data_IF_227179841785
#
_entry.id   IF_227179841785
#
_cell.length_a   1.000
_cell.length_b   1.000
_cell.length_c   1.000
_cell.angle_alpha   90.00
_cell.angle_beta   90.00
_cell.angle_gamma   90.00
#
_symmetry.space_group_name_H-M   'P 1'
#
loop_
_entity.id
_entity.type
_entity.pdbx_description
1 polymer ?
#
# COMPACT_ATOMS: atom_id res chain seq x y z
N UNK A 1 -15.51 -18.63 -0.65
CA UNK A 1 -15.96 -18.49 -1.41
C UNK A 1 -16.28 -18.04 -3.14
N UNK A 2 -17.06 -18.40 -3.67
CA UNK A 2 -16.65 -18.27 -5.08
C UNK A 2 -17.06 -16.61 -5.31
N UNK A 3 -16.35 -16.05 -6.65
CA UNK A 3 -16.23 -14.86 -6.79
C UNK A 3 -16.52 -14.78 -8.09
N UNK A 4 -18.01 -14.58 -8.64
CA UNK A 4 -18.32 -14.29 -9.76
C UNK A 4 -17.72 -13.77 -10.70
N UNK A 5 -17.21 -13.64 -11.99
CA UNK A 5 -17.01 -12.28 -12.39
C UNK A 5 -18.47 -12.65 -13.99
N UNK A 6 -18.75 -11.26 -14.50
CA UNK A 6 -19.19 -10.81 -15.55
C UNK A 6 -19.64 -11.72 -16.22
N UNK A 7 -19.05 -12.61 -17.02
CA UNK A 7 -19.07 -13.29 -17.89
C UNK A 7 -19.80 -14.80 -17.23
N UNK A 8 -19.53 -15.09 -16.50
CA UNK A 8 -20.64 -16.48 -15.51
C UNK A 8 -19.61 -17.70 -15.78
N UNK A 9 -18.36 -17.85 -15.81
CA UNK A 9 -17.46 -18.65 -15.71
C UNK A 9 -16.84 -19.23 -14.16
N UNK A 10 -17.18 -20.09 -13.83
CA UNK A 10 -16.68 -20.66 -12.25
C UNK A 10 -14.92 -21.08 -12.62
N UNK A 11 -14.87 -20.04 -11.80
CA UNK A 11 -12.90 -20.35 -11.64
C UNK A 11 -13.38 -21.33 -10.92
N UNK A 12 -13.33 -22.51 -10.82
CA UNK A 12 -12.69 -23.82 -10.02
C UNK A 12 -11.49 -23.06 -9.95
N UNK A 13 -10.64 -24.02 -8.01
CA UNK A 13 -9.47 -24.06 -8.22
C UNK A 13 -8.25 -22.76 -8.22
N UNK A 14 -8.27 -21.66 -7.60
CA UNK A 14 -7.56 -20.25 -6.76
C UNK A 14 -7.61 -20.58 -5.54
N UNK A 15 -6.76 -21.67 -4.80
CA UNK A 15 -6.92 -21.14 -3.08
C UNK A 15 -5.26 -20.39 -2.79
N UNK A 16 -5.95 -19.43 -3.62
CA UNK A 16 -4.85 -18.16 -2.41
C UNK A 16 -4.98 -18.33 -1.54
N UNK A 17 -3.72 -18.82 -0.59
CA UNK A 17 -3.68 -18.51 0.78
C UNK A 17 -3.74 -16.95 1.23
N UNK A 18 -4.93 -16.22 0.81
CA UNK A 18 -5.42 -15.05 1.51
C UNK A 18 -6.28 -16.14 2.90
N UNK A 19 -5.09 -15.50 4.16
CA UNK A 19 -5.88 -15.45 5.25
C UNK A 19 -7.14 -14.77 5.46
N UNK A 20 -8.24 -16.10 5.60
CA UNK A 20 -10.03 -15.73 5.11
C UNK A 20 -9.94 -14.87 6.28
N UNK A 21 -9.76 -13.60 5.83
CA UNK A 21 -11.14 -12.62 6.48
C UNK A 21 -12.41 -12.88 6.87
N UNK A 22 -12.93 -13.07 7.83
CA UNK A 22 -14.38 -13.93 7.83
C UNK A 22 -15.30 -12.65 7.75
N UNK A 23 -16.62 -13.32 6.76
CA UNK A 23 -17.45 -12.16 6.36
C UNK A 23 -17.38 -10.77 7.07
N UNK A 24 -17.63 -10.85 8.67
CA UNK A 24 -17.45 -10.13 9.76
C UNK A 24 -16.43 -8.85 9.70
N UNK A 25 -15.40 -9.51 9.35
CA UNK A 25 -13.83 -9.07 9.75
C UNK A 25 -13.86 -8.17 7.99
N UNK A 26 -14.13 -8.27 7.31
CA UNK A 26 -14.34 -8.05 5.80
C UNK A 26 -15.68 -6.82 5.69
N UNK A 27 -16.61 -6.89 6.36
CA UNK A 27 -17.98 -5.86 6.55
C UNK A 27 -17.57 -5.13 7.41
N UNK A 28 -16.88 -5.32 8.72
CA UNK A 28 -16.01 -3.81 9.59
C UNK A 28 -15.00 -3.04 8.99
N UNK A 29 -14.00 -3.75 8.09
CA UNK A 29 -13.17 -3.01 7.67
C UNK A 29 -13.81 -2.36 6.38
N UNK A 30 -14.93 -2.69 5.77
CA UNK A 30 -15.39 -1.94 4.67
C UNK A 30 -15.90 -0.66 5.26
N UNK A 31 -16.73 -0.76 6.25
CA UNK A 31 -17.57 -0.32 7.58
C UNK A 31 -16.15 1.07 8.34
N UNK A 32 -14.95 0.32 7.99
CA UNK A 32 -14.16 1.43 8.65
C UNK A 32 -13.62 2.56 7.38
N UNK A 33 -13.53 1.54 6.70
CA UNK A 33 -12.75 2.63 5.39
C UNK A 33 -13.88 3.28 4.57
N UNK A 34 -15.00 3.42 4.73
CA UNK A 34 -15.65 4.11 4.40
C UNK A 34 -16.06 5.34 5.00
N UNK A 35 -15.73 5.36 6.50
CA UNK A 35 -15.69 6.54 7.06
C UNK A 35 -15.04 7.57 6.47
N UNK A 36 -15.09 8.95 7.24
CA UNK A 36 -14.91 10.13 6.35
C UNK A 36 -12.85 10.38 6.27
N UNK A 37 -12.54 10.41 4.78
CA UNK A 37 -10.89 10.34 4.92
C UNK A 37 -10.46 11.63 4.27
N UNK A 38 -9.53 12.54 5.07
CA UNK A 38 -9.20 13.74 5.21
C UNK A 38 -7.66 14.04 4.93
N UNK A 39 -7.61 15.02 3.86
CA UNK A 39 -6.21 15.23 3.87
C UNK A 39 -6.05 16.23 4.58
N UNK A 40 -4.93 16.14 5.44
CA UNK A 40 -4.74 17.07 6.78
C UNK A 40 -3.68 17.94 6.59
N UNK A 41 -2.24 16.97 5.65
CA UNK A 41 -1.18 17.62 6.02
C UNK A 41 0.04 16.98 5.00
N UNK A 42 1.08 17.77 4.04
CA UNK A 42 1.76 17.30 3.03
C UNK A 42 3.28 18.02 3.67
N UNK A 43 4.46 17.33 3.58
CA UNK A 43 5.88 17.77 3.95
C UNK A 43 6.44 17.18 3.14
N UNK A 44 7.10 18.64 2.89
CA UNK A 44 8.78 18.55 1.75
C UNK A 44 9.95 18.06 2.57
N UNK A 45 9.96 18.00 3.70
CA UNK A 45 10.86 17.77 4.58
C UNK A 45 10.88 17.32 5.99
N UNK A 46 11.90 17.10 6.64
CA UNK A 46 11.85 16.24 7.52
C UNK A 46 11.44 16.63 9.28
N UNK A 47 12.17 17.76 9.00
CA UNK A 47 12.05 19.30 9.91
C UNK A 47 10.29 19.70 9.97
N UNK A 48 9.87 19.28 8.72
CA UNK A 48 8.43 19.80 8.90
C UNK A 48 7.38 18.66 8.60
N UNK A 49 7.68 17.40 9.05
CA UNK A 49 6.64 16.12 9.47
C UNK A 49 5.31 17.24 10.77
N UNK A 50 4.33 16.63 10.45
CA UNK A 50 3.22 16.63 11.66
C UNK A 50 3.33 15.88 12.49
N UNK A 51 3.04 16.48 13.93
CA UNK A 51 3.58 15.64 15.40
C UNK A 51 3.04 14.04 14.84
N UNK A 52 3.44 13.20 15.44
CA UNK A 52 3.16 11.76 15.74
C UNK A 52 1.45 11.32 15.68
N UNK A 53 0.61 11.05 15.16
CA UNK A 53 -0.92 11.10 15.75
C UNK A 53 -1.39 9.41 15.50
N UNK A 54 -2.11 8.63 16.02
CA UNK A 54 -2.52 7.55 15.63
C UNK A 54 -1.90 6.63 15.05
N UNK A 55 -1.83 5.30 14.48
CA UNK A 55 -1.41 4.44 13.62
C UNK A 55 -1.06 4.94 11.98
N UNK A 56 0.07 4.99 11.55
CA UNK A 56 0.23 5.16 10.26
C UNK A 56 1.10 4.01 9.26
N UNK A 57 0.09 4.42 8.61
CA UNK A 57 0.01 3.17 7.05
C UNK A 57 0.58 4.00 6.21
N UNK A 58 2.01 3.79 5.26
CA UNK A 58 2.28 4.46 4.12
C UNK A 58 2.37 3.43 3.12
N UNK A 59 2.29 4.21 2.04
CA UNK A 59 1.85 3.85 0.69
C UNK A 59 2.96 4.05 -0.15
N UNK A 60 3.93 3.41 -0.73
CA UNK A 60 5.27 2.86 -1.54
C UNK A 60 5.38 2.54 -2.64
N UNK A 61 5.52 3.20 -3.63
CA UNK A 61 5.71 2.12 -5.00
C UNK A 61 6.04 2.95 -6.00
N UNK A 62 6.62 2.36 -7.86
CA UNK A 62 7.16 2.94 -8.28
C UNK A 62 5.86 4.26 -9.33
N UNK A 63 6.37 5.27 -9.63
CA UNK A 63 5.52 6.04 -10.49
C UNK A 63 4.63 5.08 -11.38
N UNK A 64 3.17 5.37 -11.69
CA UNK A 64 2.28 4.84 -12.58
C UNK A 64 1.86 3.58 -11.94
N UNK A 65 2.43 3.09 -10.55
CA UNK A 65 2.45 1.57 -9.74
C UNK A 65 0.67 0.91 -9.47
N UNK A 66 0.34 2.25 -9.25
CA UNK A 66 -1.35 2.30 -9.00
C UNK A 66 -1.47 3.00 -7.41
N UNK A 67 -0.41 3.09 -6.85
CA UNK A 67 -0.87 3.64 -5.69
C UNK A 67 -2.10 5.03 -5.78
N UNK A 68 -2.07 6.02 -5.88
CA UNK A 68 -3.27 6.56 -6.11
C UNK A 68 -4.71 5.90 -6.23
N UNK A 69 -4.16 4.91 -7.12
CA UNK A 69 -5.92 4.33 -7.28
C UNK A 69 -6.49 3.31 -6.11
N UNK A 70 -5.34 2.42 -5.24
CA UNK A 70 -5.71 1.63 -4.63
C UNK A 70 -5.69 2.60 -3.23
N UNK A 71 -5.34 3.90 -2.96
CA UNK A 71 -5.99 4.26 -1.60
C UNK A 71 -7.17 4.84 -2.47
N UNK A 72 -7.68 5.56 -3.69
CA UNK A 72 -8.89 5.52 -3.83
C UNK A 72 -9.84 4.61 -3.70
N UNK A 73 -9.41 3.30 -4.05
CA UNK A 73 -9.70 2.34 -4.15
C UNK A 73 -10.60 1.50 -2.05
N UNK A 74 -9.47 1.87 -1.85
CA UNK A 74 -9.61 1.25 -0.61
C UNK A 74 -10.71 2.21 0.47
N UNK A 75 -10.44 3.24 -0.11
CA UNK A 75 -11.04 4.77 1.10
C UNK A 75 -12.86 5.03 0.72
N UNK A 76 -13.00 4.15 -0.84
CA UNK A 76 -14.04 5.01 -1.49
C UNK A 76 -14.20 5.80 -2.53
N UNK A 77 -13.20 6.97 -2.03
CA UNK A 77 -12.85 8.49 -2.31
C UNK A 77 -12.22 8.57 -3.69
N UNK A 78 -12.95 9.27 -4.81
CA UNK A 78 -12.24 9.03 -6.24
C UNK A 78 -11.29 9.91 -6.43
N UNK A 79 -11.00 11.09 -5.18
CA UNK A 79 -10.39 12.76 -5.57
C UNK A 79 -9.61 12.72 -4.12
N UNK A 80 -9.05 11.90 -3.53
CA UNK A 80 -8.25 11.60 -1.94
C UNK A 80 -6.93 11.69 -2.56
N UNK A 81 -6.53 11.18 -3.08
CA UNK A 81 -5.15 10.61 -4.17
C UNK A 81 -5.02 11.52 -5.41
N UNK A 82 -5.90 12.08 -5.59
CA UNK A 82 -5.56 12.77 -6.70
C UNK A 82 -5.01 14.62 -6.97
N UNK A 83 -5.20 14.97 -5.43
CA UNK A 83 -4.82 16.36 -4.93
C UNK A 83 -3.39 16.27 -4.61
N UNK A 84 -2.47 14.98 -4.71
CA UNK A 84 -0.92 14.81 -4.68
C UNK A 84 -0.70 14.72 -5.69
N UNK A 85 -0.94 14.67 -7.05
CA UNK A 85 -0.57 14.31 -8.45
C UNK A 85 -0.61 15.60 -9.37
N UNK A 86 -0.59 16.96 -8.89
CA UNK A 86 -0.47 17.93 -9.42
C UNK A 86 1.02 18.25 -9.22
N UNK A 87 1.09 18.53 -10.71
CA UNK A 87 2.86 18.62 -11.01
C UNK A 87 3.80 20.18 -9.85
N UNK A 88 4.87 19.55 -9.01
CA UNK A 88 5.47 20.23 -8.34
C UNK A 88 5.00 19.20 -6.73
N UNK A 89 4.14 18.88 -6.38
CA UNK A 89 3.50 18.29 -5.26
C UNK A 89 4.26 16.58 -5.06
N UNK A 90 4.39 16.13 -6.13
CA UNK A 90 5.35 14.81 -6.79
C UNK A 90 6.23 14.17 -5.36
N UNK A 91 6.84 15.20 -4.66
CA UNK A 91 7.72 15.10 -3.69
C UNK A 91 7.36 14.57 -2.25
N UNK A 92 6.53 15.14 -1.86
CA UNK A 92 5.64 15.24 -0.89
C UNK A 92 5.45 14.13 -0.23
N UNK A 93 5.16 13.95 1.15
CA UNK A 93 4.79 13.00 2.03
C UNK A 93 3.45 13.51 2.30
N UNK A 94 2.26 12.96 1.82
CA UNK A 94 1.07 13.52 1.96
C UNK A 94 0.19 12.61 3.24
N UNK A 95 -0.47 13.28 4.00
CA UNK A 95 -1.04 12.86 4.95
C UNK A 95 -2.94 12.84 5.48
N UNK A 96 -2.92 11.75 5.52
CA UNK A 96 -4.89 11.63 5.63
C UNK A 96 -5.40 10.99 6.42
N UNK A 97 -6.60 11.51 7.04
CA UNK A 97 -7.15 11.06 8.33
C UNK A 97 -7.72 10.49 8.47
N UNK A 98 -7.71 9.04 8.70
CA UNK A 98 -8.79 8.33 8.29
C UNK A 98 -10.23 8.30 10.00
N UNK A 99 -10.81 9.42 9.81
CA UNK A 99 -11.35 9.58 11.00
C UNK A 99 -10.66 9.25 12.21
N UNK A 100 -9.57 9.80 12.39
CA UNK A 100 -8.56 9.95 13.84
C UNK A 100 -8.67 8.23 13.88
N UNK A 101 -8.71 7.34 13.05
CA UNK A 101 -8.26 5.63 13.40
C UNK A 101 -7.22 5.19 13.00
N UNK A 102 -7.33 5.59 11.60
CA UNK A 102 -5.57 5.22 11.29
C UNK A 102 -5.02 6.71 10.37
N UNK A 103 -3.88 6.82 10.09
CA UNK A 103 -3.28 7.85 9.35
C UNK A 103 -2.52 7.01 8.31
N UNK A 104 -3.47 7.62 6.93
CA UNK A 104 -2.58 7.16 5.49
C UNK A 104 -1.80 7.83 5.21
N UNK A 105 -0.05 7.51 4.82
CA UNK A 105 0.65 7.94 4.01
C UNK A 105 0.93 8.17 2.82
N UNK A 106 0.88 8.91 2.10
CA UNK A 106 1.17 8.82 0.29
C UNK A 106 2.87 9.18 0.73
N UNK A 107 3.42 8.14 0.24
CA UNK A 107 4.97 8.57 -0.14
C UNK A 107 4.87 8.96 -1.54
N UNK A 108 6.08 9.92 -1.99
CA UNK A 108 6.20 9.94 -3.44
C UNK A 108 6.84 8.81 -4.00
N UNK A 109 6.24 9.06 -4.84
CA UNK A 109 7.08 7.65 -6.02
C UNK A 109 8.03 7.86 -6.31
N UNK A 110 8.93 6.38 -5.85
CA UNK A 110 9.87 5.92 -6.43
C UNK A 110 10.25 5.63 -8.81
N UNK A 111 11.78 5.42 -8.35
CA UNK A 111 12.17 5.08 -9.73
C UNK A 111 11.72 5.83 -11.04
N UNK A 112 11.48 7.45 -10.98
CA UNK A 112 11.45 8.39 -12.10
C UNK A 112 12.82 8.40 -12.53
N UNK A 113 13.14 7.88 -13.70
CA UNK A 113 14.51 8.12 -14.39
C UNK A 113 14.44 8.90 -15.03
N UNK A 114 15.95 9.34 -14.63
CA UNK A 114 16.23 11.17 -14.68
C UNK A 114 15.72 12.45 -14.06
N UNK A 115 15.41 11.97 -12.77
CA UNK A 115 16.17 12.68 -11.94
C UNK A 115 17.88 12.68 -11.56
N UNK A 116 18.21 14.24 -11.41
CA UNK A 116 19.74 14.15 -11.28
C UNK A 116 20.25 13.13 -9.88
N UNK A 117 21.33 12.80 -9.79
CA UNK A 117 21.77 11.98 -8.36
C UNK A 117 21.49 12.53 -7.63
N UNK A 118 21.51 13.96 -7.28
CA UNK A 118 21.18 14.86 -6.12
C UNK A 118 19.72 14.66 -5.69
N UNK A 119 18.57 14.53 -6.83
CA UNK A 119 17.59 14.09 -6.22
C UNK A 119 16.96 12.42 -5.83
N UNK A 120 17.82 11.84 -5.99
CA UNK A 120 17.76 10.74 -5.69
C UNK A 120 18.06 10.39 -4.57
N UNK A 121 19.37 11.14 -4.15
CA UNK A 121 19.98 11.02 -2.67
C UNK A 121 19.00 11.71 -1.83
N UNK A 122 18.28 12.98 -1.97
CA UNK A 122 17.25 13.80 -1.34
C UNK A 122 16.05 12.97 -1.28
N UNK A 123 16.09 12.36 -1.65
CA UNK A 123 14.43 11.86 -2.12
C UNK A 123 14.68 10.07 -1.09
N UNK A 124 15.97 9.18 -1.35
CA UNK A 124 16.27 8.33 -0.45
C UNK A 124 16.39 9.22 0.92
N UNK A 125 17.24 10.15 1.12
CA UNK A 125 17.39 10.84 2.92
C UNK A 125 15.68 10.99 3.40
N UNK A 126 15.11 11.51 2.68
CA UNK A 126 13.94 11.96 3.22
C UNK A 126 12.92 10.89 3.49
N UNK A 127 12.78 9.40 2.70
CA UNK A 127 12.40 8.39 2.85
C UNK A 127 12.67 7.64 4.18
N UNK A 128 14.83 7.52 4.05
CA UNK A 128 15.17 6.70 5.24
C UNK A 128 14.52 7.16 6.47
N UNK A 129 14.61 8.90 6.42
CA UNK A 129 14.61 9.33 7.76
C UNK A 129 13.27 9.28 8.71
N UNK A 130 12.32 9.76 7.38
CA UNK A 130 10.77 9.30 7.93
C UNK A 130 10.96 7.51 8.40
N UNK A 131 11.07 6.99 7.57
CA UNK A 131 10.71 5.32 8.43
C UNK A 131 11.42 5.11 9.29
N UNK A 132 12.65 5.32 9.20
CA UNK A 132 13.53 5.44 10.84
C UNK A 132 12.96 6.19 12.29
N UNK A 133 12.57 7.55 11.71
CA UNK A 133 12.80 8.04 12.70
C UNK A 133 11.44 8.40 13.33
N UNK A 134 10.04 7.96 12.53
CA UNK A 134 8.88 7.43 12.50
C UNK A 134 7.95 6.37 13.63
N UNK A 135 7.63 7.29 15.18
CA UNK A 135 7.73 5.81 16.06
C UNK A 135 6.01 4.99 15.99
N UNK A 136 4.81 5.74 15.14
CA UNK A 136 3.69 5.59 15.08
C UNK A 136 4.13 5.14 13.50
N UNK A 137 4.49 4.67 12.76
CA UNK A 137 4.51 4.11 11.66
C UNK A 137 4.79 2.12 11.74
N UNK A 138 3.13 1.99 11.57
CA UNK A 138 3.10 0.35 11.84
C UNK A 138 3.30 -0.51 10.54
N UNK A 139 3.22 0.33 9.57
CA UNK A 139 3.35 -0.64 8.05
C UNK A 139 3.83 0.31 7.03
N UNK A 140 4.61 -0.12 5.91
CA UNK A 140 4.83 0.12 4.74
C UNK A 140 3.83 -0.53 3.69
N UNK A 141 2.93 -0.18 3.40
CA UNK A 141 2.18 -1.06 1.72
C UNK A 141 3.53 -0.98 0.82
N UNK A 142 3.72 -2.02 0.38
CA UNK A 142 4.55 -1.36 -0.90
C UNK A 142 4.24 -1.58 -2.51
N UNK A 143 3.81 -1.46 -2.97
CA UNK A 143 3.19 -1.74 -4.25
C UNK A 143 3.59 -1.75 -5.33
N UNK A 144 3.63 -3.10 -6.52
CA UNK A 144 4.01 -3.64 -7.14
C UNK A 144 3.05 -4.26 -8.05
N UNK A 145 3.80 -3.33 -9.46
CA UNK A 145 3.06 -3.72 -10.66
C UNK A 145 2.58 -5.32 -11.34
N UNK A 146 1.85 -6.09 -11.00
CA UNK A 146 1.84 -7.51 -11.10
C UNK A 146 2.63 -8.08 -12.50
N UNK A 147 1.98 -6.73 -13.51
CA UNK A 147 2.23 -6.84 -15.18
C UNK A 147 3.49 -6.96 -15.74
N UNK A 148 4.52 -6.96 -14.61
CA UNK A 148 5.64 -6.54 -14.97
C UNK A 148 7.09 -7.11 -14.03
N UNK A 149 8.14 -7.73 -14.77
CA UNK A 149 9.03 -7.91 -13.57
C UNK A 149 9.75 -6.49 -12.36
N UNK A 150 9.81 -7.36 -10.99
CA UNK A 150 10.45 -7.35 -10.13
C UNK A 150 12.06 -5.81 -11.07
N UNK A 151 12.07 -4.54 -9.96
CA UNK A 151 12.78 -3.80 -10.90
C UNK A 151 13.74 -3.78 -9.64
N UNK A 152 15.09 -3.31 -9.79
CA UNK A 152 16.14 -2.90 -8.75
C UNK A 152 15.82 -2.32 -7.91
N UNK A 153 14.97 -0.89 -8.23
CA UNK A 153 14.35 0.50 -7.83
C UNK A 153 13.63 -0.51 -6.55
N UNK A 154 13.03 -1.52 -6.65
CA UNK A 154 11.93 -2.33 -5.76
C UNK A 154 12.56 -2.93 -4.33
N UNK A 155 13.72 -3.85 -5.57
CA UNK A 155 14.99 -4.35 -3.83
C UNK A 155 15.32 -3.64 -3.37
N UNK A 156 15.95 -2.40 -4.10
CA UNK A 156 16.62 -1.24 -3.56
C UNK A 156 15.63 -0.97 -2.15
N UNK A 157 14.45 -0.54 -1.92
CA UNK A 157 13.23 0.05 -0.94
C UNK A 157 12.78 -1.09 0.04
N UNK A 158 13.49 -2.15 -0.54
CA UNK A 158 12.86 -3.63 0.66
C UNK A 158 13.83 -3.55 1.32
N UNK A 159 15.65 -3.65 0.58
CA UNK A 159 16.58 -3.58 1.51
C UNK A 159 16.74 -2.14 2.57
N UNK A 160 16.15 -0.86 1.79
CA UNK A 160 16.24 0.56 3.09
C UNK A 160 14.85 0.01 4.06
N UNK A 161 13.75 -0.55 4.16
CA UNK A 161 12.95 -0.95 5.05
C UNK A 161 13.02 -1.82 5.68
N UNK A 162 14.30 -2.44 5.63
CA UNK A 162 15.18 -3.87 6.26
C UNK A 162 15.89 -3.09 7.65
N UNK A 163 16.74 -1.98 6.87
CA UNK A 163 17.58 -1.24 7.46
C UNK A 163 17.11 -0.17 8.32
N UNK A 164 15.90 -0.11 8.15
CA UNK A 164 15.01 0.86 8.90
C UNK A 164 13.95 0.16 10.16
N UNK A 165 14.25 -1.27 9.63
CA UNK A 165 13.04 -1.86 10.86
C UNK A 165 12.22 -1.84 10.64
N UNK A 166 11.47 -1.27 9.73
CA UNK A 166 9.88 -0.82 9.20
C UNK A 166 9.28 -2.02 8.66
N UNK A 167 8.19 -3.02 9.41
CA UNK A 167 7.43 -4.21 8.45
C UNK A 167 6.45 -3.55 7.28
N UNK A 168 6.63 -4.27 5.51
CA UNK A 168 6.42 -3.88 4.85
C UNK A 168 5.61 -5.14 4.45
N UNK A 169 4.31 -5.00 3.79
CA UNK A 169 3.47 -5.92 3.42
C UNK A 169 3.29 -5.09 1.72
N UNK A 170 3.34 -6.62 0.77
CA UNK A 170 3.39 -6.22 -0.65
C UNK A 170 2.18 -6.25 -0.86
N UNK A 171 1.66 -5.32 -2.27
CA UNK A 171 0.52 -5.35 -2.62
C UNK A 171 0.58 -5.58 -3.56
N UNK A 172 0.47 -6.70 -4.78
CA UNK A 172 0.57 -6.34 -5.74
C UNK A 172 -0.51 -5.85 -6.70
N UNK A 173 -0.25 -4.78 -7.32
CA UNK A 173 -1.98 -3.84 -8.22
C UNK A 173 -2.21 -4.56 -9.49
N UNK A 174 -2.74 -4.13 -9.99
CA UNK A 174 -3.32 -4.54 -11.47
C UNK A 174 -3.58 -6.28 -11.75
N UNK A 175 -3.67 -6.79 -10.64
CA UNK A 175 -3.53 -8.41 -11.32
C UNK A 175 -4.72 -8.73 -11.75
N UNK A 176 -5.69 -8.04 -12.59
CA UNK A 176 -6.68 -7.93 -13.78
C UNK A 176 -6.12 -8.24 -14.90
N UNK A 177 -4.50 -7.66 -15.30
CA UNK A 177 -4.10 -7.96 -16.02
C UNK A 177 -3.52 -9.47 -16.31
N UNK A 178 -3.35 -9.71 -15.55
CA UNK A 178 -2.63 -11.35 -15.37
C UNK A 178 -3.68 -12.71 -16.01
N UNK A 179 -3.34 -13.27 -16.05
CA UNK A 179 -3.84 -14.79 -16.78
C UNK A 179 -3.73 -15.09 -15.70
N UNK A 180 -4.50 -16.55 -15.19
CA UNK A 180 -4.58 -17.16 -13.96
C UNK A 180 -3.26 -18.13 -13.72
N UNK A 181 -3.28 -18.47 -14.40
CA UNK A 181 -1.34 -19.00 -14.23
C UNK A 181 0.02 -18.54 -14.13
N UNK A 182 -0.47 -17.01 -14.88
CA UNK A 182 0.66 -15.97 -14.57
C UNK A 182 0.23 -15.04 -13.17
N UNK A 183 -0.72 -14.95 -12.92
CA UNK A 183 -0.94 -14.14 -11.46
C UNK A 183 -0.52 -15.22 -10.47
N UNK A 184 -0.74 -16.58 -10.69
CA UNK A 184 -0.43 -17.89 -9.20
C UNK A 184 0.88 -17.57 -9.44
N UNK A 185 1.70 -17.58 -10.68
CA UNK A 185 3.50 -17.64 -10.62
C UNK A 185 3.58 -16.34 -10.13
N UNK A 186 3.07 -15.27 -10.49
CA UNK A 186 3.14 -13.84 -9.92
C UNK A 186 3.32 -13.42 -8.47
N UNK A 187 2.36 -14.01 -7.37
CA UNK A 187 1.77 -14.24 -6.24
C UNK A 187 3.28 -15.33 -5.40
N UNK A 188 3.29 -16.20 -6.11
CA UNK A 188 4.48 -17.02 -5.58
C UNK A 188 6.07 -16.43 -5.64
N UNK A 189 6.30 -15.73 -6.72
CA UNK A 189 7.80 -14.77 -7.13
C UNK A 189 7.57 -13.96 -5.53
N UNK A 190 6.33 -12.89 -5.61
CA UNK A 190 6.35 -12.14 -4.47
C UNK A 190 6.46 -12.70 -3.00
N UNK A 191 5.51 -13.87 -3.16
CA UNK A 191 5.66 -14.51 -1.23
C UNK A 191 7.46 -15.13 -1.05
N UNK A 192 7.98 -15.94 -1.69
CA UNK A 192 9.20 -15.96 -2.07
C UNK A 192 9.94 -14.56 -1.66
N UNK A 193 10.13 -13.55 -2.51
CA UNK A 193 10.76 -12.15 -2.35
C UNK A 193 10.83 -11.50 -0.94
N UNK A 194 9.41 -11.69 -0.44
CA UNK A 194 8.95 -11.04 0.79
C UNK A 194 9.32 -12.18 1.86
N UNK A 195 9.79 -12.83 1.84
CA UNK A 195 10.28 -13.67 2.69
C UNK A 195 11.85 -13.75 2.93
N UNK A 196 12.22 -13.61 2.20
CA UNK A 196 13.87 -13.10 2.14
C UNK A 196 14.07 -12.24 3.08
N UNK A 197 13.49 -11.20 3.39
CA UNK A 197 13.63 -9.36 3.71
C UNK A 197 12.91 -9.87 5.20
N UNK A 198 13.66 -9.47 6.14
CA UNK A 198 13.40 -9.65 7.89
C UNK A 198 12.17 -8.82 8.53
N UNK A 199 12.32 -7.60 7.36
CA UNK A 199 10.93 -7.14 7.66
C UNK A 199 9.83 -7.23 6.62
N UNK A 200 9.89 -8.04 6.01
CA UNK A 200 8.68 -8.49 4.95
C UNK A 200 7.70 -9.53 5.26
N UNK A 201 6.45 -8.89 5.65
CA UNK A 201 4.78 -9.60 5.53
C UNK A 201 4.96 -10.87 4.70
N UNK A 202 4.98 -11.62 4.99
CA UNK A 202 4.71 -13.10 4.50
C UNK A 202 3.54 -13.08 3.23
N UNK A 203 2.51 -12.41 3.46
CA UNK A 203 1.66 -12.16 3.08
C UNK A 203 1.19 -11.51 1.72
N UNK A 204 1.13 -11.59 0.70
CA UNK A 204 0.94 -10.41 -0.20
C UNK A 204 -0.82 -10.37 -0.56
N UNK A 205 -1.31 -9.01 -0.78
CA UNK A 205 -2.08 -8.38 -1.03
C UNK A 205 -2.16 -8.39 -2.37
N UNK A 206 -3.17 -8.93 -3.24
CA UNK A 206 -3.19 -9.12 -4.49
C UNK A 206 -4.38 -8.30 -4.97
N UNK A 207 -4.23 -7.15 -5.68
CA UNK A 207 -5.59 -6.25 -5.95
C UNK A 207 -5.59 -5.68 -7.28
N UNK A 208 -6.93 -5.70 -7.45
CA UNK A 208 -7.06 -4.28 -8.99
C UNK A 208 -8.26 -3.66 -8.12
N UNK A 209 -7.54 -2.18 -8.55
CA UNK A 209 -8.79 -1.11 -8.16
C UNK A 209 -9.47 -0.79 -9.08
N UNK A 210 -9.27 -1.23 -10.43
CA UNK A 210 -10.38 -1.31 -11.56
C UNK A 210 -11.50 -2.22 -11.67
N UNK A 211 -11.21 -3.30 -11.00
CA UNK A 211 -12.22 -4.22 -10.90
C UNK A 211 -13.00 -5.02 -8.96
N UNK A 212 -12.10 -4.05 -8.42
CA UNK A 212 -12.33 -4.55 -6.55
C UNK A 212 -11.76 -5.50 -6.37
N UNK A 213 -11.20 -6.36 -7.20
CA UNK A 213 -10.48 -7.65 -7.35
C UNK A 213 -9.32 -7.34 -5.64
N UNK A 214 -9.56 -8.06 -4.40
CA UNK A 214 -8.88 -7.63 -3.73
C UNK A 214 -9.01 -6.68 -2.40
N UNK A 215 -9.74 -5.80 -3.04
CA UNK A 215 -9.71 -4.93 -2.18
C UNK A 215 -10.21 -5.03 -0.74
N UNK A 216 -11.30 -5.79 -0.76
CA UNK A 216 -12.11 -5.99 0.76
C UNK A 216 -10.63 -6.72 1.73
N UNK A 217 -9.91 -7.47 1.61
CA UNK A 217 -9.29 -8.09 2.13
C UNK A 217 -7.75 -7.23 2.17
N UNK A 218 -7.85 -6.36 1.12
CA UNK A 218 -6.53 -4.61 1.61
C UNK A 218 -6.91 -3.75 2.57
N UNK A 219 -8.08 -3.88 2.74
CA UNK A 219 -8.86 -3.53 4.19
C UNK A 219 -9.07 -3.96 5.37
N UNK A 220 -9.31 -5.23 5.18
CA UNK A 220 -9.07 -5.93 6.58
C UNK A 220 -7.79 -5.96 6.80
N UNK A 221 -7.21 -6.50 6.20
CA UNK A 221 -5.40 -6.22 6.55
C UNK A 221 -4.57 -4.86 6.86
N UNK A 222 -5.02 -3.69 6.60
CA UNK A 222 -4.99 -2.60 7.08
C UNK A 222 -5.93 -1.62 8.08
N UNK A 223 -6.84 -2.47 8.19
CA UNK A 223 -7.85 -2.19 9.23
C UNK A 223 -7.40 -2.71 10.65
N UNK A 224 -7.03 -3.66 10.52
CA UNK A 224 -6.36 -4.70 11.68
C UNK A 224 -4.93 -3.77 12.11
N UNK A 225 -4.50 -3.04 11.61
CA UNK A 225 -3.22 -2.05 11.86
C UNK A 225 -3.58 -1.28 13.33
N UNK A 226 -5.43 -0.90 12.87
CA UNK A 226 -5.70 0.65 14.03
C UNK A 226 -5.89 -0.48 15.13
N UNK A 227 -6.11 0.13 16.37
CA UNK A 227 -6.03 -0.32 17.96
C UNK A 227 -7.60 -0.30 17.95
N UNK A 228 -8.13 -1.88 18.60
CA UNK A 228 -9.43 -1.69 18.57
C UNK A 228 -10.26 -0.85 18.82
N UNK A 229 -11.24 -0.60 18.78
CA UNK A 229 -11.80 0.63 19.43
C UNK A 229 -12.45 0.74 21.14
N UNK A 230 -11.69 0.62 22.20
CA UNK A 230 -12.04 0.52 23.51
C UNK A 230 -13.51 1.10 23.29
N UNK A 231 -14.40 0.37 23.29
CA UNK A 231 -15.95 0.84 23.90
C UNK A 231 -15.75 1.91 24.94
N UNK A 232 -15.37 2.94 25.49
CA UNK A 232 -15.03 3.27 26.97
C UNK A 232 -16.72 4.11 27.36
#
# INVERSE_FOLDING_TARGET
MAVKTLDGEEVEGLNLDLAPADVDELEAARVFFAAPCNFFYASQSLDQLPEPRGIELAFAGRSNVGKSSLVNAITGQNTLARASNTPGRTRQLNFFDLSGRLVLVDMPGYGYAQAEKKVKEDWQGLMFNYLRGRPNLARVALLMDGRIEVKDSDLAVMKLLDKAAVTFQIVMTKADGLKPGALARKTEELTALARKHAAGFPTILVTSARTGMGIPEARAAFAALAPAISQG
#
